data_IF_490941815691
#
_entry.id   IF_490941815691
#
_cell.length_a   1.000
_cell.length_b   1.000
_cell.length_c   1.000
_cell.angle_alpha   90.00
_cell.angle_beta   90.00
_cell.angle_gamma   90.00
#
_symmetry.space_group_name_H-M   'P 1'
#
loop_
_entity.id
_entity.type
_entity.pdbx_description
1 polymer ?
#
# COMPACT_ATOMS: atom_id res chain seq x y z
N UNK A 1 24.16 -1.00 47.63
CA UNK A 1 23.15 -0.69 47.74
C UNK A 1 22.14 -1.64 46.29
N UNK A 2 21.97 -2.55 46.09
CA UNK A 2 21.44 -3.14 45.36
C UNK A 2 19.53 -2.66 45.28
N UNK A 3 19.02 -1.75 44.54
CA UNK A 3 17.62 -1.83 44.29
C UNK A 3 17.18 -2.52 43.11
N UNK A 4 16.83 -3.90 42.53
CA UNK A 4 16.10 -5.18 41.91
C UNK A 4 15.20 -4.39 40.92
N UNK A 5 15.91 -5.06 39.88
CA UNK A 5 15.04 -5.65 38.86
C UNK A 5 13.91 -6.46 39.47
N UNK A 6 12.87 -5.73 39.23
CA UNK A 6 11.35 -6.91 39.79
C UNK A 6 10.32 -6.62 38.40
N UNK A 7 11.07 -7.97 37.88
CA UNK A 7 9.97 -8.73 37.32
C UNK A 7 8.87 -7.92 35.97
N UNK A 8 8.82 -7.78 35.03
CA UNK A 8 8.27 -7.92 33.78
C UNK A 8 7.68 -9.11 33.20
N UNK A 9 7.75 -10.34 33.96
CA UNK A 9 7.80 -11.26 33.67
C UNK A 9 6.55 -12.01 34.09
N UNK A 10 5.50 -11.97 33.50
CA UNK A 10 3.55 -12.74 33.39
C UNK A 10 2.86 -11.39 33.50
N UNK A 11 2.66 -11.16 32.44
CA UNK A 11 1.36 -10.87 31.88
C UNK A 11 0.74 -11.89 31.07
N UNK A 12 -0.46 -12.81 31.63
CA UNK A 12 -0.74 -13.57 31.17
C UNK A 12 -1.46 -13.02 29.68
N UNK A 13 -1.62 -14.06 29.33
CA UNK A 13 -2.43 -13.97 27.73
C UNK A 13 -4.33 -13.85 28.22
N UNK A 14 -4.45 -14.30 29.45
CA UNK A 14 -5.40 -14.55 29.70
C UNK A 14 -6.42 -13.02 30.34
N UNK A 15 -5.29 -12.32 31.20
CA UNK A 15 -5.08 -10.71 31.56
C UNK A 15 -5.41 -9.89 30.29
N UNK A 16 -4.71 -10.18 29.04
CA UNK A 16 -4.70 -9.17 27.71
C UNK A 16 -5.79 -9.43 27.40
N UNK A 17 -6.86 -10.68 27.59
CA UNK A 17 -7.86 -10.58 26.74
C UNK A 17 -8.75 -10.30 27.31
N UNK A 18 -8.75 -10.22 28.95
CA UNK A 18 -9.75 -9.64 30.11
C UNK A 18 -9.72 -7.79 29.43
N UNK A 19 -8.76 -7.21 29.40
CA UNK A 19 -8.53 -6.27 29.14
C UNK A 19 -9.28 -5.95 28.10
N UNK A 20 -8.99 -6.40 26.73
CA UNK A 20 -9.80 -6.40 25.48
C UNK A 20 -10.89 -6.59 25.45
N UNK A 21 -12.05 -7.48 26.62
CA UNK A 21 -13.22 -7.69 26.72
C UNK A 21 -13.96 -6.55 27.29
N UNK A 22 -12.82 -6.10 27.85
CA UNK A 22 -13.62 -4.68 28.98
C UNK A 22 -13.29 -3.35 28.04
N UNK A 23 -12.46 -3.07 27.48
CA UNK A 23 -12.60 -2.31 26.44
C UNK A 23 -13.90 -2.46 25.06
N UNK A 24 -14.17 -3.46 24.95
CA UNK A 24 -14.47 -3.95 23.75
C UNK A 24 -16.09 -3.84 24.46
N UNK A 25 -16.45 -3.92 25.62
CA UNK A 25 -17.66 -3.64 26.71
C UNK A 25 -18.01 -2.32 26.93
N UNK A 26 -17.14 -1.37 26.42
CA UNK A 26 -17.27 0.29 26.58
C UNK A 26 -17.98 0.70 25.30
N UNK A 27 -17.61 -0.02 24.16
CA UNK A 27 -18.31 -0.11 22.72
C UNK A 27 -19.49 -0.23 22.64
N UNK A 28 -20.23 -0.10 23.84
CA UNK A 28 -21.66 -0.42 23.62
C UNK A 28 -22.63 1.05 22.81
N UNK A 29 -23.49 1.41 22.21
CA UNK A 29 -23.26 2.97 21.51
C UNK A 29 -24.14 3.70 22.02
N UNK A 30 -24.88 3.05 23.17
CA UNK A 30 -25.94 4.13 24.08
C UNK A 30 -24.97 5.10 25.01
N UNK A 31 -24.00 4.04 25.73
CA UNK A 31 -23.01 4.58 27.38
C UNK A 31 -21.69 5.44 26.49
N UNK A 32 -21.44 5.90 25.12
CA UNK A 32 -20.50 6.37 24.53
C UNK A 32 -21.02 7.83 24.40
N UNK A 33 -22.20 7.86 24.26
CA UNK A 33 -22.34 8.98 23.74
C UNK A 33 -22.84 9.48 25.34
N UNK A 34 -23.25 9.64 25.99
CA UNK A 34 -23.46 9.72 27.70
C UNK A 34 -22.07 10.28 28.56
N UNK A 35 -20.79 9.50 28.09
CA UNK A 35 -19.57 9.98 28.51
C UNK A 35 -19.07 10.66 27.70
N UNK A 36 -19.26 10.86 26.72
CA UNK A 36 -18.78 12.48 25.84
C UNK A 36 -18.81 13.76 26.24
N UNK A 37 -20.39 13.38 26.65
CA UNK A 37 -20.68 14.81 27.73
C UNK A 37 -20.29 15.15 28.76
N UNK A 38 -19.83 13.86 29.36
CA UNK A 38 -19.13 14.29 30.92
C UNK A 38 -17.54 14.49 30.89
N UNK A 39 -16.67 14.20 29.74
CA UNK A 39 -15.38 14.48 29.92
C UNK A 39 -14.77 15.78 28.99
N UNK A 40 -15.12 16.69 28.71
CA UNK A 40 -14.75 18.25 28.64
C UNK A 40 -13.24 18.05 29.51
N UNK A 41 -13.41 17.94 30.86
CA UNK A 41 -12.54 17.76 31.58
C UNK A 41 -11.14 16.89 31.55
N UNK A 42 -10.71 15.70 30.60
CA UNK A 42 -10.05 14.82 30.51
C UNK A 42 -9.07 15.30 28.68
N UNK A 43 -9.08 16.09 28.27
CA UNK A 43 -8.56 17.13 27.23
C UNK A 43 -6.85 17.00 27.49
N UNK A 44 -7.23 17.43 28.87
CA UNK A 44 -5.70 18.23 29.47
C UNK A 44 -5.09 16.93 30.13
N UNK A 45 -5.61 16.10 31.12
CA UNK A 45 -4.72 14.52 31.62
C UNK A 45 -4.21 14.07 30.03
N UNK A 46 -5.12 13.75 29.06
CA UNK A 46 -4.28 12.87 28.15
C UNK A 46 -2.95 14.02 27.32
N UNK A 47 -3.33 14.93 27.15
CA UNK A 47 -1.83 16.13 26.85
C UNK A 47 -1.09 15.87 27.25
N UNK A 48 -1.10 15.81 29.00
CA UNK A 48 0.35 15.29 29.98
C UNK A 48 1.00 14.30 29.87
N UNK A 49 -0.22 13.09 29.81
CA UNK A 49 0.35 12.07 29.93
C UNK A 49 1.18 11.33 28.26
N UNK A 50 0.76 12.05 27.19
CA UNK A 50 1.17 11.73 25.87
C UNK A 50 2.52 12.45 26.03
N UNK A 51 3.03 13.73 26.18
CA UNK A 51 3.87 14.22 26.66
C UNK A 51 5.25 13.24 27.62
N UNK A 52 4.58 13.06 28.45
CA UNK A 52 5.57 11.91 29.50
C UNK A 52 6.17 11.11 28.52
N UNK A 53 5.05 10.12 28.10
CA UNK A 53 5.51 9.34 27.04
C UNK A 53 6.46 9.41 25.98
N UNK A 54 6.49 10.76 25.26
CA UNK A 54 7.32 10.83 24.46
C UNK A 54 8.51 11.74 25.01
N UNK A 55 8.89 12.04 26.16
CA UNK A 55 9.90 12.33 27.01
C UNK A 55 10.27 11.30 27.51
N UNK A 56 9.86 10.10 27.62
CA UNK A 56 10.47 8.63 28.57
C UNK A 56 11.01 7.90 26.94
N UNK A 57 10.21 7.61 25.80
CA UNK A 57 10.98 7.67 24.71
C UNK A 57 12.03 8.17 24.24
N UNK A 58 12.14 9.32 24.55
CA UNK A 58 13.44 10.07 23.47
C UNK A 58 14.92 10.25 24.86
N UNK A 59 14.87 9.52 25.89
CA UNK A 59 15.96 9.50 26.80
C UNK A 59 16.38 8.45 27.00
N UNK A 60 15.26 7.34 26.38
CA UNK A 60 15.89 5.47 26.00
C UNK A 60 16.46 5.87 24.36
N UNK A 61 16.09 6.54 23.58
CA UNK A 61 17.25 6.65 22.73
C UNK A 61 18.13 7.38 22.87
N UNK A 62 19.47 7.37 23.21
CA UNK A 62 21.04 8.46 22.84
C UNK A 62 21.34 8.12 21.75
N UNK A 63 21.28 8.76 20.60
CA UNK A 63 21.63 9.22 19.35
C UNK A 63 23.33 8.61 19.77
N UNK A 64 22.89 7.37 18.99
CA UNK A 64 24.38 6.86 17.99
C UNK A 64 24.12 7.92 16.99
N UNK A 65 25.15 8.37 16.18
CA UNK A 65 24.52 8.99 14.94
C UNK A 65 23.74 8.26 13.92
N UNK A 66 22.40 8.43 13.61
CA UNK A 66 21.74 7.84 12.71
C UNK A 66 22.49 8.07 11.46
N UNK A 67 23.00 7.35 10.63
CA UNK A 67 23.00 7.62 8.84
C UNK A 67 21.81 8.84 8.28
N UNK A 68 21.73 9.45 8.15
CA UNK A 68 20.39 10.04 7.77
C UNK A 68 19.42 9.43 6.98
N UNK A 69 18.47 8.94 7.14
CA UNK A 69 17.12 8.40 6.73
C UNK A 69 17.08 9.54 5.95
N UNK A 70 17.08 9.59 4.32
CA UNK A 70 16.39 10.31 3.43
C UNK A 70 14.98 10.23 3.65
N UNK A 71 14.45 11.28 3.36
CA UNK A 71 12.71 11.66 3.23
C UNK A 71 12.01 10.77 2.23
N UNK A 72 12.32 9.74 1.63
CA UNK A 72 11.78 8.62 0.71
C UNK A 72 10.84 7.61 1.47
N UNK A 73 10.63 7.63 3.19
CA UNK A 73 9.59 7.18 3.84
C UNK A 73 8.67 7.83 3.81
N UNK A 74 8.20 8.95 3.80
CA UNK A 74 6.87 9.79 3.41
C UNK A 74 6.71 10.02 2.04
N UNK A 75 7.24 9.71 0.66
CA UNK A 75 6.47 9.38 -0.41
C UNK A 75 5.81 7.97 -0.50
N UNK A 76 6.68 7.02 -0.12
CA UNK A 76 6.15 5.94 -0.14
C UNK A 76 4.95 5.65 0.37
N UNK A 77 4.60 6.40 1.50
CA UNK A 77 3.56 6.35 1.70
C UNK A 77 1.94 7.11 0.86
N UNK A 78 2.68 8.00 -0.04
CA UNK A 78 1.67 8.94 -1.13
C UNK A 78 0.92 7.46 -1.80
N UNK A 79 1.71 5.93 -2.39
CA UNK A 79 1.55 5.28 -2.79
C UNK A 79 0.39 3.67 -2.07
N UNK A 80 0.29 3.88 -1.01
CA UNK A 80 -0.42 2.95 -0.01
C UNK A 80 -2.42 3.23 -0.08
N UNK A 81 -2.44 2.31 -0.53
CA UNK A 81 -3.81 1.62 -0.84
C UNK A 81 -4.61 1.00 0.65
N UNK A 82 -5.41 1.30 1.16
CA UNK A 82 -6.19 0.50 2.37
C UNK A 82 -6.89 -0.65 1.68
N UNK A 83 -7.38 -1.66 2.11
CA UNK A 83 -7.86 -2.92 1.52
C UNK A 83 -9.41 -2.12 1.66
N UNK A 84 -10.23 -2.82 0.31
CA UNK A 84 -11.27 -2.07 0.25
C UNK A 84 -12.47 -3.73 0.64
N UNK A 85 -13.44 -3.72 0.79
CA UNK A 85 -14.23 -4.74 0.59
C UNK A 85 -14.28 -5.60 -0.44
N UNK A 86 -14.00 -7.05 -0.56
CA UNK A 86 -14.44 -7.92 -1.05
C UNK A 86 -13.02 -8.33 -2.62
N UNK A 87 -12.16 -8.52 -2.30
CA UNK A 87 -11.20 -8.67 -4.08
C UNK A 87 -12.36 -8.62 -5.47
N UNK A 88 -11.95 -8.10 -6.16
CA UNK A 88 -12.88 -7.99 -7.41
C UNK A 88 -13.10 -9.24 -7.88
N UNK A 89 -12.33 -10.68 -7.92
CA UNK A 89 -12.67 -11.86 -8.12
C UNK A 89 -13.65 -12.93 -6.99
N UNK A 90 -13.43 -12.35 -5.95
CA UNK A 90 -14.55 -12.60 -5.15
C UNK A 90 -16.02 -12.46 -4.98
N UNK A 91 -16.16 -11.67 -6.12
CA UNK A 91 -17.43 -11.47 -6.26
C UNK A 91 -18.22 -12.63 -7.36
N UNK A 92 -17.23 -13.23 -7.96
CA UNK A 92 -18.28 -14.53 -8.82
C UNK A 92 -18.72 -15.58 -7.63
N UNK A 93 -19.64 -15.06 -8.05
CA UNK A 93 -20.94 -16.84 -7.48
C UNK A 93 -21.40 -17.85 -8.55
N UNK A 94 -21.17 -17.60 -9.72
CA UNK A 94 -21.88 -18.42 -10.89
C UNK A 94 -21.06 -18.44 -11.99
N UNK A 95 -20.67 -18.83 -12.95
CA UNK A 95 -20.73 -18.23 -14.65
C UNK A 95 -21.42 -17.10 -15.05
N UNK A 96 -22.76 -17.06 -15.15
CA UNK A 96 -23.56 -16.15 -15.50
C UNK A 96 -23.04 -14.32 -15.10
N UNK A 97 -22.23 -14.51 -14.03
CA UNK A 97 -22.20 -13.34 -13.55
C UNK A 97 -20.65 -12.84 -14.37
N UNK A 98 -19.81 -13.79 -14.98
CA UNK A 98 -18.99 -13.53 -15.65
C UNK A 98 -18.77 -11.76 -16.25
N UNK A 99 -20.06 -12.39 -16.87
CA UNK A 99 -19.99 -10.70 -18.39
C UNK A 99 -20.29 -9.68 -17.83
N UNK A 100 -21.10 -9.52 -16.68
CA UNK A 100 -21.39 -8.71 -16.09
C UNK A 100 -19.86 -7.51 -14.95
N UNK A 101 -19.54 -8.39 -14.52
CA UNK A 101 -17.91 -8.45 -13.99
C UNK A 101 -16.75 -7.70 -14.94
N UNK A 102 -16.96 -8.50 -16.03
CA UNK A 102 -15.77 -7.95 -16.93
C UNK A 102 -16.39 -6.79 -17.66
N UNK A 103 -17.64 -6.22 -17.44
CA UNK A 103 -18.57 -5.03 -18.38
C UNK A 103 -17.98 -4.05 -17.12
N UNK A 104 -18.26 -4.44 -15.67
CA UNK A 104 -17.75 -3.21 -15.07
C UNK A 104 -16.25 -3.26 -14.58
N UNK A 105 -15.40 -4.06 -15.20
CA UNK A 105 -14.12 -3.98 -15.08
C UNK A 105 -13.93 -2.60 -16.57
N UNK A 106 -14.20 -3.26 -17.41
CA UNK A 106 -14.23 -2.43 -18.87
C UNK A 106 -14.43 -0.94 -18.46
N UNK A 107 -15.39 -0.68 -17.89
CA UNK A 107 -16.08 0.10 -17.44
C UNK A 107 -15.08 0.91 -16.60
N UNK A 108 -14.45 0.93 -15.54
CA UNK A 108 -14.06 1.06 -14.61
C UNK A 108 -12.47 1.61 -15.54
N UNK A 109 -11.85 0.68 -16.58
CA UNK A 109 -10.83 0.96 -17.18
C UNK A 109 -10.94 2.14 -18.07
N UNK A 110 -11.89 2.63 -18.30
CA UNK A 110 -12.66 3.55 -19.52
C UNK A 110 -12.57 4.68 -18.45
N UNK A 111 -13.20 4.81 -17.23
CA UNK A 111 -13.22 5.82 -16.72
C UNK A 111 -11.82 6.60 -16.47
N UNK A 112 -10.89 5.50 -16.29
CA UNK A 112 -9.27 5.55 -15.77
C UNK A 112 -8.92 6.09 -16.96
N UNK A 113 -9.38 5.82 -18.21
CA UNK A 113 -7.96 6.37 -19.90
C UNK A 113 -8.74 7.92 -19.55
N UNK A 114 -10.24 8.17 -19.64
CA UNK A 114 -11.14 9.52 -19.85
C UNK A 114 -10.29 10.56 -18.57
N UNK A 115 -10.27 9.60 -16.85
CA UNK A 115 -9.54 10.80 -15.83
C UNK A 115 -7.75 11.24 -16.41
N UNK A 116 -7.17 10.29 -17.05
CA UNK A 116 -6.03 10.26 -17.27
C UNK A 116 -5.82 11.12 -18.71
N UNK A 117 -6.84 10.72 -19.41
CA UNK A 117 -6.26 12.09 -20.73
C UNK A 117 -6.74 13.25 -20.60
N UNK A 118 -7.54 13.60 -19.73
CA UNK A 118 -7.96 15.20 -19.22
C UNK A 118 -7.11 15.75 -18.55
N UNK A 119 -6.05 15.21 -17.32
CA UNK A 119 -5.25 15.42 -16.91
C UNK A 119 -3.92 16.04 -17.76
N UNK A 120 -3.75 15.15 -18.88
CA UNK A 120 -2.48 15.15 -19.92
C UNK A 120 -2.98 16.56 -20.66
N UNK A 121 -4.15 16.64 -21.33
CA UNK A 121 -4.73 17.64 -22.19
C UNK A 121 -4.83 19.16 -21.26
N UNK A 122 -5.21 18.82 -20.20
CA UNK A 122 -5.23 20.56 -19.16
C UNK A 122 -3.40 20.93 -18.71
N UNK A 123 -2.56 19.80 -18.48
CA UNK A 123 -1.16 19.96 -18.15
C UNK A 123 -0.99 20.65 -19.31
N UNK A 124 -0.73 19.89 -20.87
CA UNK A 124 -0.76 20.71 -21.98
C UNK A 124 -0.96 21.92 -22.37
N UNK A 125 -1.88 21.91 -22.02
CA UNK A 125 -2.64 23.56 -22.26
C UNK A 125 -2.02 24.67 -21.43
N UNK A 126 -1.80 23.85 -19.95
CA UNK A 126 -1.08 24.68 -19.08
C UNK A 126 0.14 25.55 -19.01
N UNK A 127 1.11 24.05 -19.33
CA UNK A 127 2.78 24.43 -19.15
C UNK A 127 3.13 24.59 -20.32
N UNK A 128 4.07 25.88 -20.37
CA UNK A 128 5.30 25.88 -21.25
C UNK A 128 6.48 24.70 -21.09
N UNK A 129 6.33 24.21 -20.02
CA UNK A 129 7.60 23.99 -19.50
C UNK A 129 7.33 21.68 -20.15
N UNK A 130 8.02 21.26 -21.34
CA UNK A 130 8.19 20.72 -21.99
C UNK A 130 8.67 19.34 -21.54
N UNK A 131 9.49 19.38 -20.07
CA UNK A 131 10.14 18.39 -19.21
C UNK A 131 9.29 17.29 -18.36
N UNK A 132 7.86 18.06 -18.04
CA UNK A 132 6.77 17.14 -17.24
C UNK A 132 5.83 16.71 -17.99
N UNK A 133 5.45 17.85 -19.41
CA UNK A 133 4.54 17.45 -20.59
C UNK A 133 4.99 15.65 -20.99
N UNK A 134 5.99 15.07 -21.27
CA UNK A 134 6.29 14.60 -22.41
C UNK A 134 6.35 13.21 -20.95
N UNK A 135 6.41 12.94 -19.50
CA UNK A 135 6.68 11.96 -19.07
C UNK A 135 4.99 11.49 -18.72
N UNK A 136 3.94 12.80 -18.34
CA UNK A 136 2.51 12.56 -18.58
C UNK A 136 1.81 12.24 -19.42
N UNK A 137 2.19 12.62 -20.46
CA UNK A 137 1.83 12.03 -22.24
C UNK A 137 2.62 10.44 -21.83
N UNK A 138 3.59 10.21 -21.24
CA UNK A 138 4.03 8.30 -21.59
C UNK A 138 3.13 8.06 -20.69
N UNK A 139 2.18 7.98 -19.67
CA UNK A 139 1.73 7.74 -18.50
C UNK A 139 0.36 7.67 -19.38
N UNK A 140 -0.34 8.28 -19.83
CA UNK A 140 -1.49 8.28 -20.90
C UNK A 140 -1.65 7.42 -21.79
N UNK A 141 0.06 7.11 -22.41
CA UNK A 141 0.03 6.34 -23.65
C UNK A 141 -0.51 4.86 -23.36
N UNK A 142 0.56 5.05 -21.59
CA UNK A 142 0.62 3.76 -21.56
C UNK A 142 -0.77 3.29 -21.09
N UNK A 143 -1.99 4.00 -20.12
CA UNK A 143 -3.04 3.83 -19.73
C UNK A 143 -4.05 3.51 -21.13
N UNK A 144 -3.59 4.43 -22.43
CA UNK A 144 -4.36 3.96 -23.40
C UNK A 144 -4.50 2.65 -24.14
N UNK A 145 -2.77 2.15 -23.74
CA UNK A 145 -2.72 0.49 -24.43
C UNK A 145 -3.21 -0.54 -23.56
N UNK A 146 -3.18 0.26 -22.12
CA UNK A 146 -3.90 -1.03 -21.19
C UNK A 146 -5.36 -0.98 -21.26
N UNK A 147 -6.33 0.05 -21.60
CA UNK A 147 -7.47 -0.33 -22.17
C UNK A 147 -7.99 -0.78 -22.77
N UNK A 148 -6.52 -1.00 -24.22
CA UNK A 148 -7.25 -1.46 -25.44
C UNK A 148 -6.69 -2.59 -25.07
N UNK A 149 -5.80 -3.56 -24.33
CA UNK A 149 -5.50 -4.89 -23.74
C UNK A 149 -6.39 -5.15 -23.03
N UNK A 150 -7.62 -4.37 -22.32
CA UNK A 150 -8.26 -5.02 -21.17
C UNK A 150 -9.42 -5.09 -22.40
N UNK A 151 -9.79 -4.62 -23.38
CA UNK A 151 -10.68 -4.44 -24.19
C UNK A 151 -11.11 -6.05 -25.20
N UNK A 152 -9.50 -6.02 -25.77
CA UNK A 152 -9.40 -7.20 -26.70
C UNK A 152 -9.43 -8.57 -25.61
N UNK A 153 -9.08 -8.75 -24.37
CA UNK A 153 -8.54 -9.53 -23.47
C UNK A 153 -10.06 -9.82 -23.15
N UNK A 154 -10.65 -8.92 -22.32
CA UNK A 154 -12.00 -9.32 -22.43
C UNK A 154 -13.17 -10.07 -23.44
N UNK A 155 -13.16 -9.76 -24.55
CA UNK A 155 -13.54 -10.33 -25.58
C UNK A 155 -13.37 -11.60 -26.13
N UNK A 156 -12.00 -11.97 -25.51
CA UNK A 156 -11.19 -13.36 -25.80
C UNK A 156 -11.81 -14.15 -24.37
N UNK A 157 -12.09 -13.56 -23.18
CA UNK A 157 -12.04 -14.61 -22.18
C UNK A 157 -12.90 -15.32 -22.00
N UNK A 158 -12.75 -16.56 -21.54
CA UNK A 158 -13.89 -17.95 -21.75
C UNK A 158 -13.44 -18.38 -20.49
N UNK A 159 -14.21 -19.46 -19.62
CA UNK A 159 -13.91 -19.98 -18.68
C UNK A 159 -14.03 -21.81 -19.49
N UNK A 160 -12.91 -22.16 -18.86
CA UNK A 160 -12.30 -23.56 -19.59
C UNK A 160 -12.75 -24.32 -18.30
N UNK A 161 -13.85 -25.64 -18.60
CA UNK A 161 -13.91 -26.98 -17.33
C UNK A 161 -13.77 -26.40 -16.14
N UNK A 162 -14.93 -25.68 -15.47
CA UNK A 162 -15.04 -25.67 -14.43
C UNK A 162 -16.20 -26.61 -13.85
N UNK A 163 -15.41 -26.85 -12.43
CA UNK A 163 -16.20 -27.48 -11.77
C UNK A 163 -17.01 -26.87 -10.02
N UNK A 164 -16.49 -26.04 -9.88
CA UNK A 164 -16.80 -25.17 -8.92
C UNK A 164 -16.71 -23.42 -8.47
N UNK A 165 -17.39 -22.96 -8.01
CA UNK A 165 -17.31 -21.91 -8.09
C UNK A 165 -15.62 -21.30 -7.90
N UNK A 166 -15.20 -21.73 -7.37
CA UNK A 166 -13.78 -21.37 -6.75
C UNK A 166 -12.64 -21.57 -8.14
N UNK A 167 -13.03 -22.74 -8.53
CA UNK A 167 -12.23 -22.92 -9.96
C UNK A 167 -12.45 -21.63 -10.77
N UNK A 168 -13.87 -20.77 -10.98
CA UNK A 168 -14.22 -19.78 -11.79
C UNK A 168 -13.43 -18.25 -10.76
N UNK A 169 -13.33 -18.68 -9.81
CA UNK A 169 -12.92 -17.27 -9.02
C UNK A 169 -11.07 -17.15 -9.10
N UNK A 170 -10.70 -18.55 -9.26
CA UNK A 170 -9.37 -18.76 -9.74
C UNK A 170 -8.86 -18.30 -10.81
N UNK A 171 -9.54 -18.80 -11.97
CA UNK A 171 -9.05 -18.44 -13.41
C UNK A 171 -9.59 -17.11 -13.78
N UNK A 172 -10.73 -16.61 -13.21
CA UNK A 172 -10.87 -14.78 -13.07
C UNK A 172 -9.21 -14.27 -12.58
N UNK A 173 -9.19 -14.46 -11.55
CA UNK A 173 -8.05 -14.41 -11.02
C UNK A 173 -6.41 -14.02 -11.77
N UNK A 174 -6.64 -15.39 -12.35
CA UNK A 174 -5.32 -15.62 -13.45
C UNK A 174 -5.55 -15.02 -14.44
N UNK A 175 -6.48 -14.52 -14.55
CA UNK A 175 -7.11 -13.31 -15.76
C UNK A 175 -6.95 -11.76 -15.30
N UNK A 176 -7.09 -11.80 -14.43
CA UNK A 176 -6.77 -10.48 -14.30
C UNK A 176 -5.37 -9.85 -13.64
N UNK A 177 -4.86 -10.97 -13.04
CA UNK A 177 -3.34 -10.68 -12.63
C UNK A 177 -2.17 -9.87 -13.60
N UNK A 178 -2.18 -10.86 -14.82
CA UNK A 178 -1.26 -10.32 -15.78
C UNK A 178 -1.96 -8.82 -16.39
N UNK A 179 -3.05 -8.57 -16.70
CA UNK A 179 -3.66 -7.16 -16.81
C UNK A 179 -3.37 -6.51 -15.98
N UNK A 180 -3.60 -6.66 -14.90
CA UNK A 180 -2.82 -5.58 -13.84
C UNK A 180 -1.66 -5.49 -13.54
N UNK A 181 -0.99 -6.29 -13.35
CA UNK A 181 0.50 -6.81 -13.19
C UNK A 181 1.51 -5.63 -14.43
N UNK A 182 1.12 -6.82 -15.36
CA UNK A 182 2.38 -6.24 -16.25
C UNK A 182 1.98 -5.02 -17.08
N UNK A 183 0.56 -4.64 -17.22
CA UNK A 183 -0.30 -3.50 -18.21
C UNK A 183 -0.39 -2.20 -17.27
N UNK A 184 -0.03 -2.33 -16.11
CA UNK A 184 -0.44 -1.34 -15.40
C UNK A 184 0.10 -0.92 -14.03
N UNK A 185 0.64 -1.59 -13.35
CA UNK A 185 1.31 -1.15 -11.93
C UNK A 185 2.97 -0.91 -12.06
N UNK A 186 3.17 -2.35 -13.15
CA UNK A 186 4.87 -2.67 -13.20
C UNK A 186 5.21 -1.33 -14.29
N UNK A 187 4.42 -0.66 -15.05
CA UNK A 187 4.93 0.48 -16.01
C UNK A 187 4.74 1.76 -15.57
N UNK A 188 3.45 2.08 -14.69
CA UNK A 188 3.12 3.10 -14.38
C UNK A 188 3.48 3.57 -12.68
N UNK A 189 3.30 2.82 -11.81
CA UNK A 189 3.41 3.17 -10.66
C UNK A 189 4.77 3.24 -10.35
N UNK A 190 6.51 2.98 -11.01
CA UNK A 190 7.42 3.10 -10.98
C UNK A 190 8.13 4.89 -11.64
N UNK A 191 7.07 5.13 -12.65
CA UNK A 191 6.86 6.34 -13.49
C UNK A 191 6.97 7.44 -12.51
N UNK A 192 5.71 7.10 -12.06
CA UNK A 192 5.02 8.28 -10.66
C UNK A 192 5.96 8.19 -9.57
N UNK A 193 6.34 7.21 -9.46
CA UNK A 193 7.21 7.03 -7.97
C UNK A 193 8.63 8.00 -8.61
N UNK A 194 9.46 8.03 -9.69
CA UNK A 194 10.26 8.30 -9.88
C UNK A 194 10.36 10.09 -10.16
N UNK A 195 8.74 10.56 -11.00
CA UNK A 195 8.38 11.53 -11.24
C UNK A 195 8.28 12.67 -9.59
N UNK A 196 7.37 12.03 -8.73
CA UNK A 196 7.18 12.75 -7.43
C UNK A 196 8.58 12.63 -6.79
N UNK A 197 9.59 11.57 -6.73
CA UNK A 197 10.93 11.96 -5.89
C UNK A 197 11.79 12.92 -6.91
N UNK A 198 11.66 13.27 -8.16
CA UNK A 198 12.49 14.24 -8.60
C UNK A 198 11.57 15.69 -8.51
N UNK A 199 10.83 15.42 -8.10
CA UNK A 199 10.05 16.97 -7.26
C UNK A 199 9.17 17.91 -7.97
N UNK A 200 9.25 17.65 -9.50
CA UNK A 200 8.90 18.08 -10.23
C UNK A 200 6.88 17.49 -10.64
N UNK A 201 5.93 18.58 -10.44
CA UNK A 201 4.88 18.82 -10.91
C UNK A 201 4.25 17.71 -9.13
N UNK A 202 4.41 17.84 -8.72
CA UNK A 202 3.97 16.52 -7.15
C UNK A 202 2.66 16.55 -7.31
N UNK A 203 1.40 17.91 -7.76
CA UNK A 203 0.14 17.74 -7.98
C UNK A 203 -0.34 16.59 -9.23
N UNK A 204 0.57 17.04 -10.40
CA UNK A 204 0.03 16.27 -11.20
C UNK A 204 -0.15 14.54 -11.24
N UNK A 205 1.08 14.49 -10.36
CA UNK A 205 1.64 12.94 -10.70
C UNK A 205 0.98 12.41 -9.15
N UNK A 206 0.06 13.32 -8.12
CA UNK A 206 -0.71 12.88 -7.24
C UNK A 206 -1.93 12.82 -7.87
N UNK A 207 -2.37 13.67 -8.51
CA UNK A 207 -3.70 13.49 -9.55
C UNK A 207 -3.72 11.73 -10.16
N UNK A 208 -2.75 12.10 -11.29
CA UNK A 208 -2.30 10.35 -11.80
C UNK A 208 -2.40 9.17 -10.67
N UNK A 209 -2.14 9.31 -9.97
CA UNK A 209 -1.35 7.92 -8.77
C UNK A 209 -3.08 8.11 -8.24
N UNK A 210 -3.82 9.15 -7.76
CA UNK A 210 -5.21 9.28 -7.29
C UNK A 210 -6.25 8.15 -7.92
N UNK A 211 -6.39 8.38 -10.02
CA UNK A 211 -6.94 8.05 -10.46
C UNK A 211 -6.41 6.48 -10.38
N UNK A 212 -5.54 6.01 -10.51
CA UNK A 212 -4.98 4.71 -10.75
C UNK A 212 -5.64 4.03 -9.37
N UNK A 213 -4.79 4.52 -7.96
CA UNK A 213 -5.76 3.97 -7.03
C UNK A 213 -6.88 3.98 -6.56
N UNK A 214 -7.98 4.84 -7.64
CA UNK A 214 -9.35 4.43 -7.82
C UNK A 214 -9.66 3.61 -8.59
N UNK A 215 -9.08 3.04 -9.20
CA UNK A 215 -9.07 1.76 -9.83
C UNK A 215 -8.51 0.80 -9.40
N UNK A 216 -7.76 0.74 -8.75
CA UNK A 216 -7.23 -0.24 -7.87
C UNK A 216 -8.04 -0.60 -6.55
N UNK A 217 -8.64 -0.18 -6.05
CA UNK A 217 -9.31 -0.03 -5.08
C UNK A 217 -10.64 0.01 -5.23
N UNK A 218 -11.55 0.16 -6.60
CA UNK A 218 -12.94 -0.56 -6.93
C UNK A 218 -12.42 -2.04 -7.41
N UNK A 219 -11.73 -2.83 -7.70
CA UNK A 219 -10.83 -3.97 -8.32
C UNK A 219 -10.23 -4.69 -6.65
N UNK A 220 -10.64 -3.73 -5.50
CA UNK A 220 -10.67 -4.81 -4.13
C UNK A 220 -8.56 -4.93 -4.35
N UNK A 221 -7.88 -4.48 -4.71
CA UNK A 221 -6.68 -4.46 -4.58
C UNK A 221 -6.56 -3.26 -3.73
N UNK A 222 -5.26 -4.01 -2.94
CA UNK A 222 -4.54 -2.93 -1.71
C UNK A 222 -3.04 -2.97 -1.44
N UNK A 223 -2.81 -2.45 -0.85
CA UNK A 223 -1.38 -1.90 -0.70
C UNK A 223 -0.81 -3.07 1.13
N UNK A 224 0.24 -4.30 1.36
CA UNK A 224 0.90 -4.50 1.84
C UNK A 224 1.37 -3.36 2.55
N UNK A 225 1.22 -3.96 3.95
CA UNK A 225 2.19 -2.24 4.72
C UNK A 225 3.87 -2.90 4.90
N UNK A 226 4.68 -2.57 4.12
CA UNK A 226 5.83 -2.59 4.62
C UNK A 226 6.67 -1.45 4.55
N UNK A 227 7.66 -1.74 5.70
CA UNK A 227 8.76 0.11 5.83
C UNK A 227 9.78 -0.34 6.10
N UNK A 228 10.74 0.70 6.04
CA UNK A 228 12.18 0.43 6.30
C UNK A 228 12.49 0.16 7.86
N UNK A 229 13.40 -0.44 8.16
CA UNK A 229 13.71 -1.08 9.30
C UNK A 229 13.39 -2.12 9.89
N UNK A 230 12.25 -2.63 8.96
CA UNK A 230 11.32 -4.10 9.09
C UNK A 230 12.07 -5.18 8.31
N UNK A 231 11.78 -6.42 9.18
CA UNK A 231 12.70 -7.82 8.38
C UNK A 231 11.85 -7.71 6.83
N UNK A 232 12.46 -8.44 6.22
CA UNK A 232 12.13 -8.21 4.93
C UNK A 232 10.85 -9.62 4.77
N UNK A 233 9.67 -9.78 4.18
CA UNK A 233 8.90 -10.82 4.01
C UNK A 233 9.22 -11.27 2.37
N UNK A 234 9.85 -12.63 2.68
CA UNK A 234 10.72 -12.81 0.64
C UNK A 234 8.93 -13.65 0.05
N UNK A 235 7.96 -13.70 0.71
CA UNK A 235 6.57 -13.94 -0.05
C UNK A 235 5.98 -12.86 -1.01
N UNK A 236 6.42 -11.77 -0.56
CA UNK A 236 5.34 -10.86 -1.20
C UNK A 236 6.68 -9.54 -1.49
N UNK A 237 8.05 -9.83 -1.39
CA UNK A 237 8.93 -8.47 -1.50
C UNK A 237 10.00 -9.23 -2.35
N UNK A 238 10.35 -8.81 -3.47
CA UNK A 238 11.30 -9.12 -4.03
C UNK A 238 12.60 -8.18 -3.38
N UNK A 239 14.22 -8.37 -3.50
CA UNK A 239 15.50 -7.76 -3.00
C UNK A 239 15.86 -7.32 -4.37
N UNK A 240 15.66 -6.26 -4.66
CA UNK A 240 16.70 -4.89 -5.47
C UNK A 240 18.14 -4.81 -5.12
N UNK A 241 18.97 -4.98 -6.20
CA UNK A 241 20.40 -4.87 -5.94
C UNK A 241 20.58 -3.14 -5.59
N UNK A 242 21.53 -2.70 -4.54
CA UNK A 242 22.56 -1.55 -4.69
C UNK A 242 23.43 -1.35 -3.95
N UNK A 243 23.99 -0.43 -4.99
CA UNK A 243 26.08 -0.64 -3.98
C UNK A 243 25.72 0.25 -3.22
N UNK A 244 24.93 0.92 -2.58
CA UNK A 244 25.13 1.69 -1.23
C UNK A 244 23.94 1.42 0.06
N UNK A 245 24.49 -0.45 -0.78
CA UNK A 245 23.12 -1.20 1.02
C UNK A 245 24.06 -1.90 1.34
N UNK A 246 25.55 -1.56 1.56
CA UNK A 246 26.93 -2.19 2.67
C UNK A 246 26.53 -2.08 3.53
N UNK A 247 26.74 -2.80 5.24
CA UNK A 247 26.89 -2.68 6.66
C UNK A 247 27.89 -3.49 7.22
N UNK A 248 28.65 -2.86 8.57
CA UNK A 248 29.19 -3.75 9.36
C UNK A 248 28.37 -4.46 10.68
N UNK A 249 26.90 -3.96 10.41
CA UNK A 249 26.37 -4.30 11.67
C UNK A 249 25.70 -5.76 11.70
N UNK A 250 25.84 -6.33 11.84
CA UNK A 250 24.86 -7.77 11.78
C UNK A 250 23.66 -7.94 12.08
N UNK A 251 23.14 -7.19 12.99
CA UNK A 251 21.77 -6.85 13.33
C UNK A 251 20.94 -6.63 12.28
N UNK A 252 21.32 -5.94 10.91
CA UNK A 252 20.74 -5.24 10.31
C UNK A 252 20.62 -6.63 8.83
N UNK A 253 21.35 -7.56 8.80
CA UNK A 253 20.82 -8.92 8.21
C UNK A 253 19.30 -9.20 7.73
N UNK A 254 19.18 -8.49 5.99
CA UNK A 254 17.61 -8.81 6.24
C UNK A 254 16.55 -8.19 6.57
N UNK A 255 17.20 -7.36 6.83
CA UNK A 255 16.73 -5.90 7.61
C UNK A 255 16.20 -4.84 6.13
N UNK A 256 14.87 -4.24 5.21
CA UNK A 256 14.77 -3.45 5.23
C UNK A 256 15.37 -1.96 5.07
N UNK A 257 16.12 -1.71 4.06
CA UNK A 257 16.80 -0.21 3.81
C UNK A 257 15.83 0.65 3.65
N UNK A 258 15.12 0.21 2.15
CA UNK A 258 14.89 1.33 1.74
C UNK A 258 13.08 0.52 0.99
N UNK A 259 11.95 0.97 0.95
CA UNK A 259 10.77 0.52 -0.14
C UNK A 259 10.73 1.74 -1.30
N UNK A 260 11.28 0.92 -2.48
CA UNK A 260 10.79 1.49 -3.76
C UNK A 260 9.16 1.17 -4.51
N UNK A 261 9.17 0.01 -3.87
CA UNK A 261 7.28 -0.10 -4.54
C UNK A 261 6.81 -1.19 -3.52
N UNK A 262 5.56 -0.66 -2.76
CA UNK A 262 4.73 -1.43 -2.07
C UNK A 262 4.55 -2.52 -2.78
N UNK A 263 4.48 -3.71 -1.91
CA UNK A 263 3.26 -4.93 -2.77
C UNK A 263 2.30 -4.39 -2.90
N UNK A 264 1.39 -4.97 -4.55
CA UNK A 264 -0.12 -4.90 -4.49
C UNK A 264 -0.71 -6.29 -4.27
N UNK A 265 -1.71 -6.10 -3.62
CA UNK A 265 -1.53 -7.43 -3.11
C UNK A 265 -3.94 -7.25 -3.15
N UNK A 266 -4.61 -8.71 -3.79
CA UNK A 266 -5.96 -8.43 -3.49
C UNK A 266 -6.06 -9.27 -1.77
N UNK A 267 -5.46 -10.25 -1.78
CA UNK A 267 -5.48 -10.69 -0.48
C UNK A 267 -3.97 -11.23 -0.37
N UNK A 268 -3.85 -12.03 1.22
CA UNK A 268 -2.82 -12.58 1.69
C UNK A 268 -2.00 -13.95 0.42
N UNK A 269 -3.05 -14.42 -0.20
CA UNK A 269 -2.88 -15.57 -1.06
C UNK A 269 -2.85 -15.01 -2.38
N UNK A 270 -3.44 -13.98 -2.47
CA UNK A 270 -3.23 -13.45 -3.93
C UNK A 270 -2.38 -12.46 -4.37
N UNK A 271 -1.17 -12.52 -4.10
CA UNK A 271 -0.18 -11.80 -4.70
C UNK A 271 -0.21 -10.70 -6.35
N UNK A 272 -0.89 -9.30 -6.21
CA UNK A 272 -0.31 -9.35 -8.05
C UNK A 272 0.85 -8.92 -8.23
N UNK A 273 1.44 -8.11 -7.36
CA UNK A 273 3.06 -7.63 -7.75
C UNK A 273 3.48 -7.70 -6.06
N UNK A 274 4.76 -7.76 -6.83
CA UNK A 274 5.56 -8.09 -5.18
C UNK A 274 6.78 -6.40 -4.97
N UNK A 275 6.54 -6.51 -3.75
CA UNK A 275 7.31 -5.23 -2.88
C UNK A 275 8.57 -5.13 -3.51
N UNK A 276 9.34 -4.08 -4.22
CA UNK A 276 10.44 -3.95 -4.57
C UNK A 276 11.31 -3.14 -3.34
N UNK A 277 12.50 -4.05 -2.58
CA UNK A 277 13.07 -3.22 -1.57
C UNK A 277 14.47 -3.67 -1.50
N UNK A 278 15.09 -2.48 -0.71
CA UNK A 278 16.31 -2.59 -0.96
C UNK A 278 16.98 -3.53 0.88
N UNK A 279 17.68 -4.44 0.52
CA UNK A 279 17.66 -4.97 2.19
C UNK A 279 19.44 -4.60 2.58
N UNK A 280 19.74 -4.49 3.78
CA UNK A 280 21.13 -4.59 4.26
C UNK A 280 22.08 -5.81 4.06
N UNK A 281 22.92 -5.28 3.07
CA UNK A 281 24.19 -6.46 3.21
C UNK A 281 25.21 -6.33 3.96
N UNK A 282 25.06 -7.17 5.01
CA UNK A 282 26.32 -7.23 5.91
C UNK A 282 27.69 -7.58 4.88
N UNK A 283 28.76 -6.65 4.72
CA UNK A 283 29.92 -7.18 5.06
C UNK A 283 30.87 -7.40 5.89
N UNK A 284 31.57 -8.56 6.10
CA UNK A 284 32.40 -8.64 7.25
C UNK A 284 33.95 -7.78 6.45
N UNK A 285 34.86 -7.11 6.92
CA UNK A 285 35.79 -7.10 7.31
C UNK A 285 36.90 -7.76 7.59
#
# INVERSE_FOLDING_TARGET
MSINETKLEHLDFQDIKKLNREFFSLFNKENFILEIKKKENLKDIVFQDIKALNYTFSVFFRESPSPKIENTSSLIKKFMLIPSEIPFYERLNSPDEIKSLLNRFKKLAVTLETSVDNIAEDYERQSENSKIAEPVNMISRIIQQFLKTVKYQIERFDIKNVVTVNDIRYQFYLFLKPLLKENLIERVIPAIFIGMKNGEADDVYESLLGNINKLLFALGVHTAGIEAGQKINFEICEVISSDQNKTDDHRLSDTIKEVRQLPYIFDNNHVLVDGKVVVWRVVNG
#
